data_IF_746127510218
#
_entry.id   IF_746127510218
#
_cell.length_a   1.000
_cell.length_b   1.000
_cell.length_c   1.000
_cell.angle_alpha   90.00
_cell.angle_beta   90.00
_cell.angle_gamma   90.00
#
_symmetry.space_group_name_H-M   'P 1'
#
loop_
_entity.id
_entity.type
_entity.pdbx_description
1 polymer ?
#
# COMPACT_ATOMS: atom_id res chain seq x y z
N UNK A 1 19.67 -28.97 25.49
CA UNK A 1 18.89 -28.25 26.67
C UNK A 1 18.83 -27.05 26.66
N UNK A 2 18.18 -25.85 26.22
CA UNK A 2 17.09 -25.64 25.67
C UNK A 2 17.05 -25.00 24.17
N UNK A 3 16.20 -25.46 23.22
CA UNK A 3 16.01 -24.74 22.00
C UNK A 3 14.85 -24.17 22.16
N UNK A 4 14.65 -22.76 22.72
CA UNK A 4 13.07 -21.74 23.15
C UNK A 4 12.61 -21.69 21.57
N UNK A 5 11.19 -21.89 21.70
CA UNK A 5 10.03 -22.74 21.43
C UNK A 5 9.40 -21.30 20.89
N UNK A 6 9.64 -20.91 19.68
CA UNK A 6 8.84 -19.56 18.99
C UNK A 6 7.60 -20.05 18.48
N UNK A 7 6.82 -21.05 19.56
CA UNK A 7 5.56 -21.23 18.92
C UNK A 7 4.39 -20.56 19.89
N UNK A 8 4.44 -19.38 20.34
CA UNK A 8 4.15 -19.09 21.56
C UNK A 8 3.31 -17.27 21.11
N UNK A 9 3.11 -17.09 19.67
CA UNK A 9 2.50 -15.94 19.40
C UNK A 9 0.85 -16.17 17.84
N UNK A 10 0.38 -17.04 18.77
CA UNK A 10 -0.81 -17.58 17.89
C UNK A 10 -1.81 -17.55 19.41
N UNK A 11 -1.67 -16.91 19.92
CA UNK A 11 -3.18 -16.15 20.72
C UNK A 11 -4.03 -15.13 20.41
N UNK A 12 -4.78 -15.23 19.17
CA UNK A 12 -5.85 -14.12 18.86
C UNK A 12 -5.99 -13.56 20.21
N UNK A 13 -6.09 -12.35 20.88
CA UNK A 13 -6.86 -11.88 21.56
C UNK A 13 -8.21 -11.51 20.65
N UNK A 14 -9.31 -12.58 20.97
CA UNK A 14 -10.65 -12.13 20.55
C UNK A 14 -11.17 -10.94 21.41
N UNK A 15 -10.76 -9.72 20.92
CA UNK A 15 -11.78 -8.73 20.77
C UNK A 15 -13.34 -8.77 20.66
N UNK A 16 -14.16 -9.27 21.54
CA UNK A 16 -15.20 -9.20 21.19
C UNK A 16 -15.96 -7.92 21.51
N UNK A 17 -16.01 -6.82 20.83
CA UNK A 17 -16.86 -5.88 21.62
C UNK A 17 -18.30 -6.26 21.02
N UNK A 18 -19.23 -6.43 22.12
CA UNK A 18 -20.59 -6.53 22.38
C UNK A 18 -21.25 -5.29 22.00
N UNK A 19 -21.54 -5.13 20.71
CA UNK A 19 -22.53 -3.96 20.21
C UNK A 19 -23.84 -4.50 20.65
N UNK A 20 -24.70 -3.39 21.06
CA UNK A 20 -25.81 -3.46 21.78
C UNK A 20 -26.26 -3.64 20.47
N UNK A 21 -27.18 -4.55 19.85
CA UNK A 21 -27.96 -4.30 18.82
C UNK A 21 -29.36 -3.24 19.17
N UNK A 22 -29.24 -1.59 19.17
CA UNK A 22 -30.58 -1.09 19.11
C UNK A 22 -31.01 -1.02 17.73
N UNK A 23 -32.18 -1.72 17.10
CA UNK A 23 -31.98 -1.47 15.77
C UNK A 23 -32.49 0.74 15.43
N UNK A 24 -31.69 0.98 14.96
CA UNK A 24 -31.22 1.95 14.19
C UNK A 24 -32.38 2.00 13.18
N UNK A 25 -33.43 2.52 12.90
CA UNK A 25 -34.77 2.68 11.99
C UNK A 25 -34.11 3.38 11.00
N UNK A 26 -33.36 2.91 9.95
CA UNK A 26 -33.07 3.63 8.98
C UNK A 26 -33.85 4.40 8.24
N UNK A 27 -33.68 5.90 8.50
CA UNK A 27 -34.66 6.74 7.59
C UNK A 27 -34.73 6.26 6.08
N UNK A 28 -35.31 6.26 5.18
CA UNK A 28 -35.30 6.07 3.94
C UNK A 28 -35.13 7.64 3.29
N UNK A 29 -33.87 8.05 3.31
CA UNK A 29 -33.36 9.06 2.22
C UNK A 29 -34.09 8.71 0.85
N UNK A 30 -34.68 9.91 0.88
CA UNK A 30 -35.26 9.69 -0.73
C UNK A 30 -34.39 10.57 -1.60
N UNK A 31 -33.74 9.69 -2.47
CA UNK A 31 -32.38 9.72 -3.23
C UNK A 31 -33.16 10.91 -4.46
N UNK A 32 -33.41 12.07 -4.05
CA UNK A 32 -33.50 12.98 -4.97
C UNK A 32 -32.58 12.87 -6.14
N UNK A 33 -32.45 12.98 -7.89
CA UNK A 33 -31.86 12.06 -8.85
C UNK A 33 -31.12 13.26 -9.33
N UNK A 34 -30.19 13.76 -8.78
CA UNK A 34 -29.31 14.89 -9.32
C UNK A 34 -28.40 14.37 -9.63
N UNK A 35 -28.08 13.62 -10.60
CA UNK A 35 -26.87 13.30 -11.38
C UNK A 35 -25.89 14.19 -11.23
N UNK A 36 -24.74 13.85 -10.11
CA UNK A 36 -23.71 14.41 -10.23
C UNK A 36 -22.90 13.94 -11.20
N UNK A 37 -22.54 14.95 -12.32
CA UNK A 37 -21.80 13.93 -13.20
C UNK A 37 -20.11 13.93 -13.06
N UNK A 38 -19.82 12.51 -12.51
CA UNK A 38 -18.86 12.22 -12.19
C UNK A 38 -18.08 12.47 -13.36
N UNK A 39 -17.60 14.77 -13.57
CA UNK A 39 -16.34 14.58 -13.93
C UNK A 39 -15.05 14.43 -13.43
N UNK A 40 -14.43 13.04 -14.29
CA UNK A 40 -13.53 12.24 -14.35
C UNK A 40 -12.05 13.14 -14.54
N UNK A 41 -12.22 14.21 -13.48
CA UNK A 41 -11.13 15.11 -13.27
C UNK A 41 -9.91 14.03 -13.37
N UNK A 42 -9.55 14.54 -14.74
CA UNK A 42 -7.69 14.03 -14.44
C UNK A 42 -6.77 14.61 -13.91
N UNK A 43 -6.97 14.91 -12.62
CA UNK A 43 -6.21 16.44 -12.04
C UNK A 43 -5.00 14.88 -12.03
N UNK A 44 -4.06 15.76 -12.84
CA UNK A 44 -2.81 15.31 -12.69
C UNK A 44 -1.57 15.92 -11.50
N UNK A 45 -2.47 15.42 -10.33
CA UNK A 45 -1.80 15.49 -9.08
C UNK A 45 -1.10 14.82 -8.56
N UNK A 46 0.34 15.35 -9.07
CA UNK A 46 1.43 14.73 -8.85
C UNK A 46 1.98 14.97 -7.34
N UNK A 47 0.74 15.62 -6.67
CA UNK A 47 1.46 16.05 -5.01
C UNK A 47 1.47 15.05 -3.73
N UNK A 48 0.24 13.57 -4.46
CA UNK A 48 -0.14 12.33 -3.55
C UNK A 48 -0.26 11.41 -4.15
N UNK A 49 0.19 10.98 -5.16
CA UNK A 49 0.76 9.84 -5.67
C UNK A 49 1.48 8.60 -4.78
N UNK A 50 0.82 7.01 -4.44
CA UNK A 50 1.32 6.33 -3.63
C UNK A 50 1.33 5.61 -4.30
N UNK A 51 2.73 4.49 -3.80
CA UNK A 51 2.85 3.09 -4.83
C UNK A 51 1.99 2.39 -4.66
N UNK A 52 1.24 1.87 -5.09
CA UNK A 52 0.69 0.37 -5.13
C UNK A 52 1.02 -0.28 -6.34
N UNK A 53 0.45 -1.65 -6.02
CA UNK A 53 0.56 -3.38 -6.46
C UNK A 53 0.13 -3.03 -7.52
N UNK A 54 1.08 -3.37 -8.63
CA UNK A 54 0.98 -3.45 -10.58
C UNK A 54 1.41 -2.03 -10.75
N UNK A 55 1.79 -1.24 -10.37
CA UNK A 55 2.80 -0.10 -10.98
C UNK A 55 4.18 -0.47 -10.59
N UNK A 56 4.45 0.65 -11.91
CA UNK A 56 6.04 0.85 -12.20
C UNK A 56 7.02 1.99 -11.82
N UNK A 57 7.64 1.57 -10.79
CA UNK A 57 8.66 2.92 -10.01
C UNK A 57 9.92 2.67 -10.75
N UNK A 58 10.21 3.95 -11.01
CA UNK A 58 11.64 4.81 -11.00
C UNK A 58 12.22 4.87 -9.85
N UNK A 59 13.44 4.16 -9.28
CA UNK A 59 14.15 4.82 -8.31
C UNK A 59 15.61 4.88 -8.85
N UNK A 60 16.12 5.83 -8.21
CA UNK A 60 17.85 6.21 -7.98
C UNK A 60 18.33 5.91 -6.80
N UNK A 61 19.66 5.25 -6.98
CA UNK A 61 20.26 4.76 -6.12
C UNK A 61 21.31 5.49 -5.75
N UNK A 62 20.87 6.13 -4.57
CA UNK A 62 22.38 7.38 -4.15
C UNK A 62 23.60 7.31 -4.23
N UNK A 63 23.68 5.73 -4.04
CA UNK A 63 25.36 5.06 -3.89
C UNK A 63 26.11 5.51 -4.83
N UNK A 64 25.09 4.72 -6.21
CA UNK A 64 25.81 4.75 -7.56
C UNK A 64 25.26 5.81 -8.48
N UNK A 65 24.42 6.41 -7.98
CA UNK A 65 23.60 7.65 -9.01
C UNK A 65 22.81 6.65 -10.18
N UNK A 66 22.72 5.07 -10.25
CA UNK A 66 22.03 4.49 -10.95
C UNK A 66 20.16 4.64 -10.84
N UNK A 67 19.82 4.69 -12.40
CA UNK A 67 18.82 4.70 -12.24
C UNK A 67 17.43 3.21 -12.69
N UNK A 68 16.56 2.87 -11.76
CA UNK A 68 16.47 1.61 -11.63
C UNK A 68 14.93 1.46 -11.85
N UNK A 69 14.47 0.49 -12.73
CA UNK A 69 13.04 0.18 -12.85
C UNK A 69 12.52 -0.97 -12.07
N UNK A 70 11.49 -0.99 -11.59
CA UNK A 70 10.78 -2.41 -10.43
C UNK A 70 9.71 -2.07 -10.73
N UNK A 71 9.30 -3.09 -10.63
CA UNK A 71 7.76 -3.54 -11.08
C UNK A 71 7.30 -3.61 -9.65
N UNK A 72 6.17 -3.35 -8.79
CA UNK A 72 6.27 -3.34 -7.38
C UNK A 72 4.54 -4.46 -7.27
N UNK A 73 5.24 -5.62 -8.19
CA UNK A 73 3.93 -6.59 -8.13
C UNK A 73 4.28 -8.23 -7.17
N UNK A 74 3.54 -8.83 -7.31
CA UNK A 74 3.44 -10.51 -6.78
C UNK A 74 4.91 -11.21 -7.71
N UNK A 75 5.32 -11.93 -7.00
CA UNK A 75 6.06 -13.07 -7.80
C UNK A 75 5.22 -13.93 -8.97
N UNK A 76 5.55 -14.59 -9.65
CA UNK A 76 4.74 -14.93 -10.52
C UNK A 76 4.65 -16.21 -9.89
N UNK A 77 3.21 -17.08 -9.99
CA UNK A 77 2.60 -17.93 -9.13
C UNK A 77 2.55 -17.97 -8.22
N UNK A 78 2.51 -16.98 -7.23
CA UNK A 78 2.83 -17.07 -5.91
C UNK A 78 2.16 -15.77 -5.45
N UNK A 79 1.77 -15.86 -3.91
CA UNK A 79 1.15 -14.91 -3.35
C UNK A 79 2.28 -13.97 -2.82
N UNK A 80 3.58 -14.05 -2.88
CA UNK A 80 4.39 -13.18 -2.13
C UNK A 80 5.09 -12.21 -3.24
N UNK A 81 5.08 -10.96 -2.16
CA UNK A 81 5.83 -9.80 -2.90
C UNK A 81 7.37 -9.66 -2.33
N UNK A 82 8.39 -9.37 -3.54
CA UNK A 82 9.32 -9.28 -3.15
C UNK A 82 9.54 -8.44 -2.57
N UNK A 83 10.44 -8.57 -1.51
CA UNK A 83 11.03 -7.61 -0.12
C UNK A 83 11.49 -5.85 -0.93
N UNK A 84 12.03 -5.70 -1.32
CA UNK A 84 12.18 -4.65 -2.03
C UNK A 84 10.99 -3.92 -2.57
N UNK A 85 9.83 -4.80 -3.03
CA UNK A 85 9.06 -3.98 -3.29
C UNK A 85 7.78 -3.59 -2.51
N UNK A 86 7.74 -5.16 -1.47
CA UNK A 86 7.07 -4.18 -0.26
C UNK A 86 7.92 -3.45 0.58
N UNK A 87 8.84 -2.83 0.48
CA UNK A 87 9.33 -1.80 1.16
C UNK A 87 9.07 -0.39 0.20
N UNK A 88 8.54 -0.25 -0.74
CA UNK A 88 8.36 0.52 -1.55
C UNK A 88 6.55 1.26 -1.76
N UNK A 89 6.08 -0.05 -1.30
CA UNK A 89 4.82 0.30 -1.04
C UNK A 89 4.22 1.81 -0.01
N UNK A 90 3.36 2.24 -0.09
CA UNK A 90 2.73 3.17 0.46
C UNK A 90 3.68 4.51 0.39
N UNK A 91 4.69 4.65 0.00
CA UNK A 91 5.94 5.19 -0.78
C UNK A 91 5.26 6.13 -1.82
N UNK A 92 5.99 7.60 -1.26
CA UNK A 92 5.86 8.67 -2.48
C UNK A 92 6.94 9.18 -3.56
N UNK A 93 6.76 9.87 -4.05
CA UNK A 93 7.79 10.61 -5.10
C UNK A 93 9.03 11.47 -4.16
N UNK A 94 9.98 11.48 -4.11
CA UNK A 94 10.72 11.77 -3.15
C UNK A 94 11.39 10.98 -2.05
N UNK A 95 10.54 9.94 -1.68
CA UNK A 95 10.74 9.08 -0.36
C UNK A 95 12.01 8.47 -0.73
N UNK A 96 12.51 8.07 0.27
CA UNK A 96 14.34 7.72 0.42
C UNK A 96 13.63 5.78 1.08
N UNK A 97 14.15 4.64 0.14
CA UNK A 97 13.85 3.48 1.09
C UNK A 97 15.06 2.82 1.22
N UNK A 98 15.73 2.41 2.59
CA UNK A 98 16.85 1.46 2.52
C UNK A 98 16.71 0.26 2.31
N UNK A 99 17.60 -0.89 1.93
CA UNK A 99 17.31 -2.13 1.44
C UNK A 99 18.91 -2.25 0.99
N UNK A 100 19.01 -3.53 1.56
CA UNK A 100 20.36 -4.38 1.25
C UNK A 100 21.55 -3.16 1.31
N UNK A 101 21.41 -2.34 2.11
CA UNK A 101 22.95 -1.21 2.42
C UNK A 101 22.42 -0.27 0.90
N UNK A 102 21.57 -0.32 0.51
CA UNK A 102 21.53 0.72 -0.57
C UNK A 102 20.55 1.47 -0.16
N UNK A 103 20.40 3.30 -0.57
CA UNK A 103 19.58 3.78 -0.57
C UNK A 103 18.67 4.05 -1.83
N UNK A 104 17.60 4.01 -1.94
CA UNK A 104 16.55 3.89 -3.12
C UNK A 104 15.73 5.36 -3.09
N UNK A 105 16.23 6.59 -3.94
CA UNK A 105 14.90 7.35 -4.28
C UNK A 105 14.04 7.22 -5.04
N UNK A 106 12.56 7.21 -4.56
CA UNK A 106 11.69 7.40 -5.59
C UNK A 106 11.33 8.33 -6.12
N UNK A 107 12.05 8.15 -8.20
CA UNK A 107 11.87 9.69 -8.78
C UNK A 107 10.03 9.59 -9.25
N UNK A 108 9.78 8.73 -10.02
CA UNK A 108 8.68 8.67 -10.51
C UNK A 108 7.70 7.30 -10.32
N UNK A 109 6.67 7.63 -10.12
CA UNK A 109 5.63 6.57 -9.95
C UNK A 109 4.87 6.03 -11.46
N UNK A 110 4.41 5.37 -12.16
CA UNK A 110 3.82 4.83 -13.58
C UNK A 110 2.82 3.63 -13.53
N UNK A 111 1.62 4.07 -13.58
CA UNK A 111 0.40 3.16 -13.78
C UNK A 111 0.60 2.32 -14.63
#
# INVERSE_FOLDING_TARGET
MLIDNIYGILQGDEQVVEIEDEPEEYKDMDLDGNEVPEDESTEDSAEDEYIVIGQKVNVRIKETDEPKKILVNYLQNSTKIPQLAKSLLGCRIGDEVSFQGKTYVIETIQK
#
